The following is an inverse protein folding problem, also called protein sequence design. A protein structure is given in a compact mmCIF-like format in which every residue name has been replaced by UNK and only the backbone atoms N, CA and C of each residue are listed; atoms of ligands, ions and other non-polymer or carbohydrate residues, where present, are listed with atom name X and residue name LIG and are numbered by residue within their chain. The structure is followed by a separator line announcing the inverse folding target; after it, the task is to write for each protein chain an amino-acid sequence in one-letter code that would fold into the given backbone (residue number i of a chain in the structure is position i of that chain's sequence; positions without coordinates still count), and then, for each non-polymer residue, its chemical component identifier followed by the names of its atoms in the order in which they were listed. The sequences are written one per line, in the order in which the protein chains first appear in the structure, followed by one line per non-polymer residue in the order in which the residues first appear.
data_IF_326416736845
#
_entry.id   IF_326416736845
#
_cell.length_a   1.000
_cell.length_b   1.000
_cell.length_c   1.000
_cell.angle_alpha   90.00
_cell.angle_beta   90.00
_cell.angle_gamma   90.00
#
_symmetry.space_group_name_H-M   'P 1'
#
loop_
_entity.id
_entity.type
_entity.pdbx_description
1 polymer ?
#
# COMPACT_ATOMS: atom_id res chain seq x y z
N UNK A 1 -24.87 -4.00 8.73
CA UNK A 1 -24.12 -3.39 7.74
C UNK A 1 -24.57 -1.82 7.81
N UNK A 2 -23.50 -1.04 7.60
CA UNK A 2 -24.06 0.04 7.64
C UNK A 2 -23.78 0.23 5.89
N UNK A 3 -25.13 0.87 5.09
CA UNK A 3 -25.56 0.82 4.15
C UNK A 3 -24.76 1.93 2.83
N UNK A 4 -23.73 1.70 3.23
CA UNK A 4 -22.82 2.52 2.55
C UNK A 4 -22.79 2.56 0.89
N UNK A 5 -23.30 3.44 -0.06
CA UNK A 5 -23.48 3.35 -1.24
C UNK A 5 -22.55 4.21 -1.76
N UNK A 6 -21.71 3.87 -2.79
CA UNK A 6 -20.96 5.26 -3.77
C UNK A 6 -19.63 4.50 -3.49
N UNK A 7 -19.04 4.91 -2.11
CA UNK A 7 -17.56 4.27 -2.01
C UNK A 7 -17.13 2.81 -1.55
N UNK A 8 -17.80 1.93 -1.49
CA UNK A 8 -17.66 0.39 -1.47
C UNK A 8 -19.38 -0.51 -1.63
N UNK A 9 -18.75 -1.64 -1.02
CA UNK A 9 -19.80 -2.85 -1.79
C UNK A 9 -20.61 -2.80 -2.87
N UNK A 10 -19.12 -2.67 -4.12
CA UNK A 10 -19.48 -3.28 -5.44
C UNK A 10 -18.63 -4.44 -5.52
N UNK A 11 -19.60 -5.23 -6.07
CA UNK A 11 -19.03 -6.56 -5.88
C UNK A 11 -19.31 -7.01 -7.75
N UNK A 12 -17.75 -7.40 -8.00
CA UNK A 12 -17.06 -7.81 -9.29
C UNK A 12 -15.98 -8.87 -9.13
N UNK A 13 -15.98 -9.55 -10.61
CA UNK A 13 -14.65 -10.39 -10.67
C UNK A 13 -13.39 -9.74 -11.33
N UNK A 14 -12.62 -10.70 -11.58
CA UNK A 14 -11.29 -9.50 -12.27
C UNK A 14 -11.53 -9.86 -13.61
N UNK A 15 -12.11 -10.97 -14.26
CA UNK A 15 -12.83 -10.66 -15.70
C UNK A 15 -14.11 -9.23 -15.90
N UNK A 16 -14.52 -9.06 -15.32
CA UNK A 16 -15.98 -8.04 -15.17
C UNK A 16 -14.97 -6.63 -14.88
N UNK A 17 -13.91 -6.58 -13.79
CA UNK A 17 -13.19 -5.21 -13.87
C UNK A 17 -12.12 -5.18 -15.04
N UNK A 18 -11.48 -6.03 -15.55
CA UNK A 18 -10.94 -6.19 -17.17
C UNK A 18 -11.49 -5.47 -18.15
N UNK A 19 -12.81 -5.92 -18.24
CA UNK A 19 -13.79 -5.39 -19.22
C UNK A 19 -14.29 -4.28 -19.13
N UNK A 20 -14.47 -3.86 -17.85
CA UNK A 20 -14.66 -2.12 -16.74
C UNK A 20 -13.02 -1.87 -17.64
N UNK A 21 -11.94 -1.70 -17.86
CA UNK A 21 -10.89 -0.95 -17.84
C UNK A 21 -11.06 -1.14 -19.25
N UNK A 22 -10.44 -1.73 -19.65
CA UNK A 22 -10.89 -1.93 -21.72
C UNK A 22 -11.72 -0.73 -22.27
N UNK A 23 -13.08 -0.95 -21.52
CA UNK A 23 -14.20 -0.15 -22.08
C UNK A 23 -13.88 1.27 -21.70
N UNK A 24 -13.60 1.54 -20.56
CA UNK A 24 -13.05 2.99 -20.28
C UNK A 24 -11.92 3.42 -20.91
N UNK A 25 -10.75 2.52 -21.18
CA UNK A 25 -9.99 3.43 -21.87
C UNK A 25 -10.71 3.18 -23.92
N UNK A 26 -11.36 2.58 -24.27
CA UNK A 26 -12.09 2.12 -25.38
C UNK A 26 -13.25 3.32 -25.89
N UNK A 27 -13.33 4.92 -24.57
CA UNK A 27 -13.61 5.45 -24.66
C UNK A 27 -15.56 4.81 -24.77
N UNK A 28 -15.56 4.04 -24.50
CA UNK A 28 -17.24 3.00 -24.39
C UNK A 28 -17.74 3.74 -23.21
N UNK A 29 -17.18 4.11 -21.66
CA UNK A 29 -17.64 4.30 -20.84
C UNK A 29 -18.08 5.96 -20.71
N UNK A 30 -17.26 6.49 -21.07
CA UNK A 30 -17.05 8.17 -20.69
C UNK A 30 -16.15 8.41 -22.33
N UNK A 31 -15.65 9.68 -22.24
CA UNK A 31 -15.25 10.18 -23.96
C UNK A 31 -13.83 10.22 -23.36
N UNK A 32 -12.91 9.75 -24.01
CA UNK A 32 -11.05 10.28 -23.51
C UNK A 32 -11.07 11.44 -23.35
N UNK A 33 -11.87 12.38 -23.73
CA UNK A 33 -11.36 13.64 -23.14
C UNK A 33 -11.51 13.70 -21.74
N UNK A 34 -13.07 13.60 -21.23
CA UNK A 34 -13.11 12.93 -19.63
C UNK A 34 -12.15 12.08 -19.08
N UNK A 35 -11.90 11.41 -19.40
CA UNK A 35 -10.80 10.15 -19.05
C UNK A 35 -9.35 11.04 -18.61
N UNK A 36 -9.10 11.79 -19.83
CA UNK A 36 -7.59 12.47 -19.79
C UNK A 36 -7.90 13.32 -18.50
N UNK A 37 -8.96 14.23 -18.40
CA UNK A 37 -9.33 15.40 -17.05
C UNK A 37 -9.33 14.44 -15.75
N UNK A 38 -10.16 13.32 -16.00
CA UNK A 38 -9.75 12.65 -14.61
C UNK A 38 -8.60 11.88 -13.99
N UNK A 39 -7.80 12.07 -14.69
CA UNK A 39 -6.12 11.86 -14.68
C UNK A 39 -5.70 12.38 -14.51
N UNK A 40 -5.83 13.86 -14.57
CA UNK A 40 -4.96 14.97 -13.68
C UNK A 40 -5.38 15.81 -12.50
N UNK A 41 -4.25 15.67 -11.52
CA UNK A 41 -4.03 15.91 -10.09
C UNK A 41 -4.56 17.19 -10.13
N UNK A 42 -5.79 17.48 -9.30
CA UNK A 42 -6.25 18.37 -8.68
C UNK A 42 -5.86 19.60 -7.71
N UNK A 43 -6.36 20.81 -7.57
CA UNK A 43 -5.71 21.85 -6.67
C UNK A 43 -7.03 21.63 -6.07
N UNK A 44 -6.18 21.34 -4.21
CA UNK A 44 -7.10 21.74 -3.22
C UNK A 44 -7.31 23.42 -3.03
N UNK A 45 -8.39 23.64 -2.21
CA UNK A 45 -8.90 24.92 -2.13
C UNK A 45 -7.60 25.48 -0.69
N UNK A 46 -7.11 25.08 -0.30
CA UNK A 46 -5.56 25.62 -0.21
C UNK A 46 -4.42 25.98 -1.01
N UNK A 47 -4.95 25.90 -2.15
CA UNK A 47 -3.37 26.00 -3.51
C UNK A 47 -2.77 24.35 -3.44
N UNK A 48 -3.02 23.39 -2.30
CA UNK A 48 -1.87 22.38 -2.40
C UNK A 48 -2.19 21.26 -3.21
N UNK A 49 -1.41 20.36 -4.17
CA UNK A 49 -2.07 19.42 -4.93
C UNK A 49 -2.26 18.19 -4.33
N UNK A 50 -3.21 17.55 -4.90
CA UNK A 50 -3.71 16.00 -4.62
C UNK A 50 -3.03 14.86 -5.70
N UNK A 51 -2.71 13.88 -5.46
CA UNK A 51 -2.42 13.44 -6.22
C UNK A 51 -4.19 12.23 -6.52
N UNK A 52 -5.11 12.44 -5.66
CA UNK A 52 -6.62 11.79 -5.99
C UNK A 52 -7.21 12.54 -6.60
N UNK A 53 -7.84 11.74 -8.40
CA UNK A 53 -8.86 12.50 -8.31
C UNK A 53 -9.71 11.72 -9.28
N UNK A 54 -10.89 11.69 -8.93
CA UNK A 54 -12.16 11.01 -9.18
C UNK A 54 -12.09 9.57 -8.97
N UNK A 55 -11.35 9.20 -7.78
CA UNK A 55 -11.62 8.04 -7.52
C UNK A 55 -10.31 7.03 -7.84
N UNK A 56 -9.33 7.82 -8.37
CA UNK A 56 -7.80 7.37 -8.97
C UNK A 56 -6.84 7.80 -7.82
N UNK A 57 -5.94 6.99 -7.19
CA UNK A 57 -5.01 7.77 -7.07
C UNK A 57 -3.66 7.80 -8.31
N UNK A 58 -2.88 8.90 -8.63
CA UNK A 58 -2.28 9.05 -9.49
C UNK A 58 -0.68 9.33 -9.41
N UNK A 59 -0.32 8.12 -9.93
CA UNK A 59 1.44 8.12 -9.28
C UNK A 59 2.14 8.47 -10.68
N UNK A 60 2.68 9.96 -10.33
CA UNK A 60 3.44 10.54 -11.77
C UNK A 60 5.00 9.85 -11.79
N UNK A 61 5.11 9.24 -12.68
CA UNK A 61 6.59 9.01 -12.96
C UNK A 61 7.01 9.37 -14.10
N UNK A 62 8.72 9.37 -14.34
CA UNK A 62 9.14 9.93 -15.70
C UNK A 62 9.17 9.25 -16.98
N UNK A 63 7.85 8.06 -16.92
CA UNK A 63 7.58 7.40 -18.22
C UNK A 63 6.38 7.31 -18.31
N UNK A 64 5.86 8.63 -17.78
CA UNK A 64 4.23 8.58 -17.30
C UNK A 64 3.38 8.64 -16.17
N UNK A 65 2.27 8.58 -16.20
CA UNK A 65 1.69 8.06 -14.99
C UNK A 65 0.97 6.62 -15.08
N UNK A 66 1.17 6.25 -13.69
CA UNK A 66 0.27 5.57 -12.92
C UNK A 66 -0.90 5.50 -11.95
N UNK A 67 -1.90 5.04 -12.64
CA UNK A 67 -3.43 5.07 -11.67
C UNK A 67 -3.14 3.67 -10.72
N UNK A 68 -3.27 4.05 -9.42
CA UNK A 68 -3.86 2.87 -8.05
C UNK A 68 -4.95 3.29 -8.01
N UNK A 69 -5.31 2.43 -7.84
CA UNK A 69 -6.88 1.87 -6.79
C UNK A 69 -6.81 1.18 -5.75
N UNK A 70 -7.42 1.10 -4.46
CA UNK A 70 -7.58 0.22 -3.25
C UNK A 70 -8.58 0.16 -2.95
N UNK A 71 -9.19 -1.18 -2.60
CA UNK A 71 -10.83 -1.13 -2.22
C UNK A 71 -10.46 -2.31 -1.02
N UNK A 72 -10.65 -2.39 0.49
CA UNK A 72 -11.14 -3.29 1.46
C UNK A 72 -12.15 -2.80 2.33
N UNK A 73 -12.23 -4.26 2.18
CA UNK A 73 -13.89 -4.89 3.29
C UNK A 73 -12.84 -6.12 4.27
N UNK A 74 -13.58 -6.70 5.28
CA UNK A 74 -13.35 -7.61 6.12
C UNK A 74 -13.48 -8.72 5.20
N UNK A 75 -12.06 -9.39 5.11
CA UNK A 75 -11.96 -10.61 4.56
C UNK A 75 -12.06 -10.63 3.27
N UNK A 76 -11.52 -9.55 2.16
CA UNK A 76 -11.75 -9.07 0.67
C UNK A 76 -10.94 -8.11 0.71
N UNK A 77 -9.54 -7.82 -0.12
CA UNK A 77 -9.05 -6.75 -1.05
C UNK A 77 -9.15 -6.98 -2.29
N UNK A 78 -8.78 -6.04 -3.01
CA UNK A 78 -8.59 -5.70 -4.49
C UNK A 78 -7.84 -4.71 -4.42
N UNK A 79 -6.67 -4.64 -5.17
CA UNK A 79 -5.67 -3.45 -6.17
C UNK A 79 -5.54 -3.76 -6.75
N UNK A 80 -5.54 -2.35 -7.87
CA UNK A 80 -5.42 -2.39 -9.14
C UNK A 80 -4.28 -1.00 -9.68
N UNK A 81 -3.63 -1.61 -10.58
CA UNK A 81 -2.20 -0.43 -11.25
C UNK A 81 -2.59 -0.47 -12.67
N UNK A 82 -2.92 0.97 -12.78
CA UNK A 82 -3.36 0.47 -14.71
C UNK A 82 -1.97 1.72 -15.04
N UNK A 83 -1.60 1.26 -16.07
CA UNK A 83 -0.28 2.15 -17.07
C UNK A 83 -1.38 2.44 -18.25
N UNK A 84 -2.43 3.20 -17.92
CA UNK A 84 -2.52 3.43 -19.64
C UNK A 84 -1.68 3.70 -21.16
N UNK A 85 -0.60 4.40 -21.15
CA UNK A 85 0.24 4.73 -22.09
C UNK A 85 1.14 3.38 -22.12
N UNK A 86 1.19 2.70 -21.29
CA UNK A 86 2.35 0.96 -21.79
C UNK A 86 1.02 0.18 -22.16
N UNK A 87 -0.32 0.14 -22.06
CA UNK A 87 -1.30 -0.61 -21.77
C UNK A 87 -1.00 -1.56 -21.09
N UNK A 88 -1.14 -1.56 -19.75
CA UNK A 88 -0.39 -2.51 -18.76
C UNK A 88 -1.60 -2.12 -17.54
N UNK A 89 -2.35 -3.66 -17.39
CA UNK A 89 -3.43 -3.48 -16.26
C UNK A 89 -2.79 -4.54 -15.11
N UNK A 90 -2.97 -4.34 -13.79
CA UNK A 90 -2.39 -5.67 -12.99
C UNK A 90 -3.71 -5.40 -12.36
N UNK A 91 -4.56 -6.64 -12.07
CA UNK A 91 -5.61 -6.41 -11.26
C UNK A 91 -5.41 -7.52 -10.28
N UNK A 92 -5.71 -7.12 -8.77
CA UNK A 92 -5.28 -8.26 -7.51
C UNK A 92 -6.31 -8.34 -6.54
N UNK A 93 -7.31 -9.38 -6.79
CA UNK A 93 -8.33 -9.80 -5.98
C UNK A 93 -7.78 -10.53 -4.58
N UNK A 94 -7.84 -10.76 -3.15
CA UNK A 94 -7.93 -11.19 -2.49
C UNK A 94 -8.86 -11.80 -1.50
N UNK A 95 -9.11 -12.96 -0.61
CA UNK A 95 -10.30 -13.26 0.29
C UNK A 95 -9.47 -13.62 1.43
N UNK A 96 -8.09 -12.86 1.76
CA UNK A 96 -7.69 -12.94 2.74
C UNK A 96 -6.74 -11.51 3.13
N UNK A 97 -7.93 -10.81 3.24
CA UNK A 97 -7.86 -9.62 3.78
C UNK A 97 -8.02 -9.66 5.38
N UNK A 98 -6.94 -9.21 6.10
CA UNK A 98 -6.99 -8.66 7.52
C UNK A 98 -6.11 -7.66 7.42
N UNK A 99 -6.66 -6.22 8.03
CA UNK A 99 -5.81 -4.90 7.56
C UNK A 99 -4.82 -4.99 8.26
N UNK A 100 -3.73 -4.71 7.43
CA UNK A 100 -1.92 -5.05 7.47
C UNK A 100 -1.50 -6.28 6.89
N UNK A 101 -2.28 -7.13 7.39
CA UNK A 101 -1.29 -8.51 7.05
C UNK A 101 -1.26 -9.16 5.71
N UNK A 102 -2.18 -8.33 4.80
CA UNK A 102 -1.88 -8.80 3.53
C UNK A 102 -0.69 -8.22 3.06
N UNK A 103 -0.56 -9.30 1.85
CA UNK A 103 0.82 -8.79 0.88
C UNK A 103 0.36 -8.01 -0.24
N UNK A 104 -0.90 -7.88 -0.26
CA UNK A 104 -1.34 -7.22 -2.19
C UNK A 104 -0.36 -6.18 -2.53
N UNK A 105 0.19 -4.71 -1.71
CA UNK A 105 0.95 -4.03 -2.52
C UNK A 105 2.16 -3.82 -2.52
N UNK A 106 2.88 -5.57 -1.65
CA UNK A 106 3.99 -5.98 -2.27
C UNK A 106 3.97 -6.80 -3.40
N UNK A 107 3.14 -7.28 -3.87
CA UNK A 107 2.39 -8.26 -5.03
C UNK A 107 2.65 -7.60 -5.98
N UNK A 108 1.44 -6.80 -6.22
CA UNK A 108 1.59 -5.49 -6.98
C UNK A 108 2.86 -4.68 -7.54
N UNK A 109 3.72 -4.38 -6.44
CA UNK A 109 4.79 -4.04 -6.84
C UNK A 109 5.83 -4.83 -7.19
N UNK A 110 5.97 -6.15 -6.97
CA UNK A 110 7.10 -7.18 -7.70
C UNK A 110 6.10 -7.08 -9.13
N UNK A 111 4.97 -7.69 -9.24
CA UNK A 111 4.65 -7.68 -10.47
C UNK A 111 4.73 -6.93 -11.65
N UNK A 112 4.53 -5.29 -11.20
CA UNK A 112 4.75 -4.15 -11.94
C UNK A 112 6.28 -3.77 -12.09
N UNK A 113 7.18 -4.25 -11.22
CA UNK A 113 8.78 -4.50 -11.31
C UNK A 113 9.14 -5.82 -12.61
N UNK A 114 8.55 -6.80 -12.41
CA UNK A 114 8.64 -7.98 -13.60
C UNK A 114 8.44 -7.49 -14.96
N UNK A 115 6.83 -6.86 -14.84
CA UNK A 115 6.83 -6.53 -16.29
C UNK A 115 7.55 -4.81 -16.81
N UNK A 116 8.45 -4.19 -16.05
CA UNK A 116 9.27 -3.64 -16.05
C UNK A 116 10.50 -3.58 -16.53
N UNK A 117 11.43 -4.77 -16.22
CA UNK A 117 12.70 -5.05 -16.16
C UNK A 117 12.83 -6.72 -16.19
N UNK A 118 11.66 -7.02 -16.39
CA UNK A 118 11.88 -8.78 -16.05
C UNK A 118 12.22 -9.25 -14.78
N UNK A 119 12.48 -8.58 -13.56
CA UNK A 119 13.24 -8.98 -11.99
C UNK A 119 12.55 -9.40 -11.54
N UNK A 120 12.32 -10.36 -10.94
CA UNK A 120 11.49 -11.10 -9.91
C UNK A 120 12.43 -10.26 -8.57
N UNK A 121 11.90 -9.26 -7.98
CA UNK A 121 11.77 -8.78 -6.93
C UNK A 121 10.49 -9.48 -5.77
N UNK A 122 11.55 -10.53 -4.78
CA UNK A 122 10.34 -11.38 -3.82
C UNK A 122 10.14 -10.51 -2.98
N UNK A 123 8.71 -9.93 -2.32
CA UNK A 123 8.60 -9.09 -1.37
C UNK A 123 9.19 -9.73 0.12
N UNK A 124 9.65 -8.85 0.55
CA UNK A 124 10.37 -8.70 2.22
C UNK A 124 9.53 -8.22 3.06
N UNK A 125 9.07 -8.83 4.05
CA UNK A 125 8.53 -8.25 5.12
C UNK A 125 8.68 -7.31 5.89
N UNK A 126 7.96 -6.15 6.30
CA UNK A 126 8.36 -5.02 7.42
C UNK A 126 8.55 -5.79 8.20
N UNK A 127 9.69 -5.47 9.10
CA UNK A 127 9.98 -6.14 10.71
C UNK A 127 9.10 -5.32 11.46
N UNK A 128 8.60 -3.85 11.03
CA UNK A 128 7.56 -3.03 11.93
C UNK A 128 6.24 -3.90 11.86
N UNK A 129 5.73 -4.37 10.60
CA UNK A 129 3.98 -4.94 10.15
C UNK A 129 4.61 -6.35 11.42
N UNK A 130 5.60 -6.86 11.11
CA UNK A 130 5.62 -8.42 11.82
C UNK A 130 5.48 -8.55 13.35
N UNK A 131 6.38 -7.48 13.85
CA UNK A 131 6.10 -7.18 15.45
C UNK A 131 4.77 -7.16 16.09
N UNK A 132 4.03 -6.15 15.34
CA UNK A 132 3.03 -5.11 15.57
C UNK A 132 1.49 -6.57 15.58
N UNK A 133 2.04 -7.61 15.37
CA UNK A 133 1.49 -8.85 15.65
C UNK A 133 1.28 -9.74 17.06
N UNK A 134 2.22 -9.07 17.78
CA UNK A 134 1.95 -10.06 18.95
C UNK A 134 3.20 -8.45 19.90
N UNK A 135 3.16 -7.38 19.41
CA UNK A 135 4.06 -6.33 20.25
C UNK A 135 3.28 -5.90 22.26
N UNK A 136 1.97 -6.36 21.73
CA UNK A 136 0.88 -6.14 23.35
C UNK A 136 1.38 -7.27 24.47
N UNK A 137 1.74 -8.42 23.39
CA UNK A 137 1.78 -9.51 24.41
C UNK A 137 2.99 -9.79 25.01
N UNK A 138 4.04 -9.71 24.03
CA UNK A 138 5.24 -9.64 24.10
C UNK A 138 6.18 -9.03 25.24
N UNK A 139 6.92 -9.60 26.30
CA UNK A 139 7.69 -8.31 27.44
C UNK A 139 8.99 -7.90 26.32
N UNK A 140 9.57 -7.18 26.83
CA UNK A 140 10.17 -6.04 25.95
C UNK A 140 11.60 -6.93 25.96
N UNK A 141 11.98 -7.58 26.59
CA UNK A 141 13.46 -8.42 26.07
C UNK A 141 12.82 -9.34 24.79
N UNK A 142 11.47 -10.64 24.74
CA UNK A 142 10.86 -11.12 23.56
C UNK A 142 11.12 -9.70 22.21
N UNK A 143 10.47 -8.72 22.51
CA UNK A 143 10.45 -7.82 21.38
C UNK A 143 11.76 -7.31 20.98
N UNK A 144 13.16 -6.79 21.85
CA UNK A 144 13.96 -6.80 21.40
C UNK A 144 14.90 -8.14 20.56
N UNK A 145 14.24 -9.64 20.98
CA UNK A 145 14.98 -10.36 20.24
C UNK A 145 14.23 -10.61 19.05
N UNK A 146 13.10 -10.89 19.41
CA UNK A 146 12.76 -10.53 17.85
C UNK A 146 12.42 -9.98 16.95
N UNK A 147 12.83 -9.07 17.58
CA UNK A 147 13.35 -7.40 16.56
C UNK A 147 14.06 -7.47 15.97
N UNK A 148 15.27 -8.29 16.68
CA UNK A 148 16.94 -8.14 15.89
C UNK A 148 16.75 -8.94 15.61
N UNK A 149 16.02 -10.81 15.66
CA UNK A 149 15.94 -11.90 14.92
C UNK A 149 15.89 -11.10 12.78
N UNK A 150 14.96 -10.55 13.10
CA UNK A 150 13.92 -10.11 12.27
C UNK A 150 15.25 -9.39 11.06
N UNK A 151 15.75 -8.50 12.06
CA UNK A 151 16.83 -6.71 11.24
C UNK A 151 17.84 -7.84 11.04
N UNK A 152 18.49 -8.97 11.52
CA UNK A 152 19.54 -9.50 10.65
C UNK A 152 18.89 -10.37 10.09
N UNK A 153 17.85 -11.05 9.82
CA UNK A 153 17.35 -11.92 8.25
C UNK A 153 16.99 -10.80 7.18
N UNK A 154 17.69 -10.24 6.82
CA UNK A 154 17.81 -9.12 5.44
C UNK A 154 17.18 -9.56 3.78
N UNK A 155 17.28 -10.62 4.07
CA UNK A 155 16.80 -11.62 2.99
C UNK A 155 14.96 -11.62 2.70
N UNK A 156 14.67 -11.72 4.36
CA UNK A 156 12.79 -12.01 4.52
C UNK A 156 12.42 -10.92 5.20
N UNK A 157 13.14 -9.72 5.57
CA UNK A 157 12.56 -8.58 6.12
C UNK A 157 13.44 -7.36 5.78
N UNK A 158 12.73 -6.21 5.60
CA UNK A 158 13.12 -4.67 5.67
C UNK A 158 12.54 -3.83 6.66
N UNK A 159 13.73 -2.79 6.84
CA UNK A 159 13.05 -2.47 8.35
C UNK A 159 12.58 -0.55 7.57
N UNK A 160 11.87 -0.05 7.82
CA UNK A 160 11.56 0.86 7.56
C UNK A 160 11.51 1.90 8.30
N UNK A 161 12.00 3.02 8.73
CA UNK A 161 12.23 3.95 9.94
C UNK A 161 10.56 4.90 10.14
N UNK A 162 10.12 5.12 9.16
CA UNK A 162 9.00 5.85 9.00
C UNK A 162 7.60 5.34 10.42
N UNK A 163 7.86 3.54 9.45
CA UNK A 163 6.74 2.76 10.15
C UNK A 163 7.00 2.47 11.47
N UNK A 164 8.38 2.62 12.17
CA UNK A 164 9.04 2.29 13.13
C UNK A 164 8.57 3.54 14.23
N UNK A 165 8.61 4.82 13.50
CA UNK A 165 7.97 6.00 14.42
C UNK A 165 7.24 5.87 14.69
N UNK A 166 6.39 5.67 13.87
CA UNK A 166 4.50 5.63 13.60
C UNK A 166 4.08 4.67 14.43
N UNK A 167 4.77 3.19 14.90
CA UNK A 167 4.44 2.24 15.59
C UNK A 167 4.38 2.62 17.15
N UNK A 168 5.83 3.70 17.12
CA UNK A 168 6.94 4.29 18.62
C UNK A 168 5.62 5.07 19.00
N UNK A 169 4.48 6.02 18.56
CA UNK A 169 3.91 6.81 18.60
C UNK A 169 2.75 6.31 19.49
N UNK A 170 2.05 5.34 18.56
CA UNK A 170 0.86 4.77 18.61
C UNK A 170 1.08 3.71 19.77
N UNK A 171 2.20 3.08 20.66
CA UNK A 171 2.36 2.62 22.07
C UNK A 171 2.39 3.33 22.87
N UNK A 172 3.19 4.58 22.52
CA UNK A 172 3.11 5.49 23.31
C UNK A 172 1.57 6.35 23.96
N UNK A 173 0.78 6.73 23.20
CA UNK A 173 -0.61 7.09 23.15
C UNK A 173 -1.11 5.57 23.80
N UNK A 174 -0.92 4.33 23.60
CA UNK A 174 -1.46 3.22 24.75
C UNK A 174 -1.13 3.04 25.97
N UNK A 175 0.41 3.88 26.37
CA UNK A 175 1.00 3.86 27.74
C UNK A 175 1.88 2.70 27.87
N UNK A 176 2.26 1.98 26.30
CA UNK A 176 3.56 0.96 26.58
C UNK A 176 4.92 1.56 26.36
N UNK A 177 5.05 2.59 27.49
CA UNK A 177 6.57 3.66 27.37
C UNK A 177 7.84 2.85 26.93
N UNK A 178 8.29 1.76 27.51
CA UNK A 178 9.41 1.07 27.51
C UNK A 178 9.50 0.60 25.90
N UNK A 179 8.49 0.10 25.24
CA UNK A 179 8.50 -0.30 24.23
C UNK A 179 8.29 0.67 22.88
N UNK A 180 7.81 1.90 23.07
CA UNK A 180 7.92 2.71 22.66
C UNK A 180 9.10 3.61 22.57
N UNK A 181 9.93 3.67 23.57
CA UNK A 181 11.25 3.66 23.72
C UNK A 181 11.99 3.18 23.10
N UNK A 182 12.08 1.87 22.91
CA UNK A 182 12.98 1.27 22.28
C UNK A 182 12.74 1.40 20.61
N UNK A 183 11.91 1.34 20.71
CA UNK A 183 11.19 1.55 18.68
C UNK A 183 11.63 2.75 18.55
N UNK A 184 11.16 3.85 18.85
CA UNK A 184 11.76 4.77 18.98
C UNK A 184 13.46 5.48 19.31
N UNK A 185 14.08 4.88 19.86
CA UNK A 185 15.50 4.72 20.25
C UNK A 185 16.14 4.22 18.58
N UNK A 186 15.43 3.04 18.18
CA UNK A 186 16.09 2.57 17.26
C UNK A 186 15.85 3.68 16.03
N UNK A 187 14.70 3.59 15.48
CA UNK A 187 14.47 4.73 14.59
C UNK A 187 15.33 6.13 14.76
N UNK A 188 15.64 6.37 15.44
CA UNK A 188 16.90 7.58 15.71
C UNK A 188 18.58 6.49 15.17
N UNK A 189 18.48 6.04 15.86
CA UNK A 189 19.93 5.33 15.57
C UNK A 189 20.37 5.23 14.17
N UNK A 190 19.09 4.51 13.22
CA UNK A 190 19.10 4.48 11.87
C UNK A 190 19.17 5.54 10.82
N UNK A 191 18.78 6.76 11.86
CA UNK A 191 18.92 7.96 10.86
C UNK A 191 20.50 8.16 10.42
N UNK A 192 21.45 8.08 11.42
CA UNK A 192 22.81 8.45 11.42
C UNK A 192 23.69 7.13 10.32
N UNK A 193 23.43 7.07 9.28
CA UNK A 193 23.63 5.89 8.88
C UNK A 193 24.22 5.91 7.26
N UNK A 194 24.01 7.11 7.40
CA UNK A 194 23.38 7.58 5.93
C UNK A 194 25.02 8.07 5.36
#
# INVERSE_FOLDING_TARGET
MDKLFGCCNIYSTVQDLFLFYRSLVAGRLVSPAILEDALIPVELNDATQTNQAYGFEIIASNSGFAVYSEGDIPGNSTAILWKPKRNELIILCSNDNYPGLNYNNEIIKSVATILADGKLNIPRKSVCFEIMKNILVWSDKELENNFNSMVSNTKRYYLDKQELRNIGEKLKDKGEKDKADFLMNVAKKYSDQK
#
